data_IF_301523636081
#
_entry.id   IF_301523636081
#
_cell.length_a   1.000
_cell.length_b   1.000
_cell.length_c   1.000
_cell.angle_alpha   90.00
_cell.angle_beta   90.00
_cell.angle_gamma   90.00
#
_symmetry.space_group_name_H-M   'P 1'
#
loop_
_entity.id
_entity.type
_entity.pdbx_description
1 polymer ?
#
# COMPACT_ATOMS: atom_id res chain seq x y z
N UNK A 1 0.85 12.59 -9.61
CA UNK A 1 0.43 11.78 -8.76
C UNK A 1 -0.13 11.95 -7.50
N UNK A 2 -0.48 11.57 -6.93
CA UNK A 2 -1.14 11.41 -5.34
C UNK A 2 -1.08 10.10 -4.88
N UNK A 3 -0.53 10.26 -3.87
CA UNK A 3 -0.23 8.88 -2.74
C UNK A 3 -1.66 9.19 -1.54
N UNK A 4 -2.73 8.13 -1.66
CA UNK A 4 -3.52 8.11 -0.72
C UNK A 4 -3.10 7.28 0.73
N UNK A 5 -3.13 7.17 1.62
CA UNK A 5 -2.81 6.38 3.04
C UNK A 5 -3.98 6.37 3.92
N UNK A 6 -4.60 5.53 3.93
CA UNK A 6 -6.10 5.49 4.65
C UNK A 6 -5.73 3.99 5.60
N UNK A 7 -6.44 4.42 6.68
CA UNK A 7 -6.37 3.07 7.65
C UNK A 7 -7.49 2.13 7.62
N UNK A 8 -7.73 0.72 6.98
CA UNK A 8 -8.81 0.15 6.54
C UNK A 8 -9.47 -0.06 8.14
N UNK A 9 -8.94 -0.72 9.01
CA UNK A 9 -10.08 -0.50 9.92
C UNK A 9 -8.99 0.11 11.66
N UNK A 10 -9.77 0.27 12.59
CA UNK A 10 -9.07 0.68 13.73
C UNK A 10 -8.28 0.01 13.92
N UNK A 11 -6.57 0.26 15.22
CA UNK A 11 -6.03 -0.60 15.47
C UNK A 11 -6.62 -1.25 16.66
N UNK A 12 -6.51 -2.40 16.58
CA UNK A 12 -7.10 -3.30 17.88
C UNK A 12 -5.93 -3.45 18.96
N UNK A 13 -6.50 -3.49 19.88
CA UNK A 13 -5.23 -3.92 20.92
C UNK A 13 -4.49 -4.84 20.96
N UNK A 14 -5.46 -6.14 20.97
CA UNK A 14 -4.36 -7.40 20.73
C UNK A 14 -4.23 -7.61 19.58
N UNK A 15 -4.39 -6.80 18.62
CA UNK A 15 -3.58 -7.70 17.42
C UNK A 15 -2.56 -7.02 17.08
N UNK A 16 -1.13 -7.33 16.81
CA UNK A 16 -0.06 -7.66 16.23
C UNK A 16 -0.12 -6.65 15.32
N UNK A 17 -0.60 -7.11 14.04
CA UNK A 17 -0.50 -5.96 13.39
C UNK A 17 -1.97 -5.61 12.49
N UNK A 18 -1.66 -4.44 12.07
CA UNK A 18 -2.75 -3.72 11.01
C UNK A 18 -2.74 -3.12 9.72
N UNK A 19 -3.66 -3.31 8.78
CA UNK A 19 -3.39 -3.22 7.80
C UNK A 19 -4.43 -1.77 7.12
N UNK A 20 -3.21 -1.33 6.01
CA UNK A 20 -3.11 -0.09 5.54
C UNK A 20 -3.69 0.12 4.50
N UNK A 21 -4.31 0.91 3.66
CA UNK A 21 -4.52 1.08 2.34
C UNK A 21 -3.73 2.03 1.61
N UNK A 22 -2.62 2.01 0.75
CA UNK A 22 -1.73 3.29 -0.23
C UNK A 22 -2.57 2.82 -1.33
N UNK A 23 -2.89 4.03 -1.73
CA UNK A 23 -2.94 4.07 -3.42
C UNK A 23 -2.30 5.27 -3.69
N UNK A 24 -1.84 4.80 -5.11
CA UNK A 24 -0.73 5.46 -5.86
C UNK A 24 -2.10 6.02 -7.07
N UNK A 25 -2.65 7.04 -7.51
CA UNK A 25 -3.75 7.83 -8.23
C UNK A 25 -3.10 8.41 -9.65
N UNK A 26 -3.00 8.77 -10.67
CA UNK A 26 -2.83 9.27 -11.87
C UNK A 26 -4.03 10.23 -12.50
N UNK A 27 -3.69 11.14 -12.36
CA UNK A 27 -4.96 12.10 -12.84
C UNK A 27 -4.84 12.05 -14.41
N UNK A 28 -6.18 13.06 -14.85
CA UNK A 28 -6.87 12.97 -16.62
C UNK A 28 -5.58 13.55 -17.21
N UNK A 29 -4.52 14.39 -16.33
CA UNK A 29 -3.13 15.00 -17.18
C UNK A 29 -2.11 14.04 -17.71
N UNK A 30 -2.37 12.73 -16.97
CA UNK A 30 -1.11 11.79 -17.51
C UNK A 30 -1.16 11.20 -18.66
N UNK A 31 -0.66 11.40 -19.63
CA UNK A 31 -1.73 10.40 -21.08
C UNK A 31 -0.96 9.11 -20.62
N UNK A 32 0.20 8.71 -20.04
CA UNK A 32 0.27 7.26 -20.46
C UNK A 32 -0.90 6.21 -19.34
N UNK A 33 -1.11 7.13 -18.16
CA UNK A 33 -1.66 6.56 -16.70
C UNK A 33 -2.82 6.85 -16.36
N UNK A 34 -3.05 8.13 -17.26
CA UNK A 34 -4.24 9.19 -16.72
C UNK A 34 -5.82 8.01 -16.56
N UNK A 35 -6.44 8.24 -15.13
CA UNK A 35 -7.50 7.41 -14.77
C UNK A 35 -7.49 5.99 -13.95
N UNK A 36 -5.81 6.05 -14.20
CA UNK A 36 -5.45 4.82 -13.32
C UNK A 36 -4.52 4.83 -11.93
N UNK A 37 -5.00 3.86 -11.53
CA UNK A 37 -4.57 3.63 -10.08
C UNK A 37 -4.31 2.34 -9.57
N UNK A 38 -3.19 2.49 -8.41
CA UNK A 38 -2.56 1.32 -7.94
C UNK A 38 -3.46 1.24 -6.15
N UNK A 39 -3.98 0.31 -6.11
CA UNK A 39 -4.37 0.35 -4.41
C UNK A 39 -3.20 -1.10 -3.86
N UNK A 40 -2.53 -0.74 -2.84
CA UNK A 40 -1.62 -1.85 -2.29
C UNK A 40 -2.41 -1.94 -0.37
N UNK A 41 -2.79 -3.01 0.08
CA UNK A 41 -2.68 -2.90 1.49
C UNK A 41 -1.63 -3.94 2.21
N UNK A 42 -1.03 -2.97 2.73
CA UNK A 42 -0.06 -2.99 3.80
C UNK A 42 -0.24 -3.58 5.18
N UNK A 43 -0.11 -4.26 5.65
CA UNK A 43 -0.04 -4.87 6.79
C UNK A 43 1.61 -4.48 8.12
N UNK A 44 1.44 -3.51 8.47
CA UNK A 44 2.15 -2.63 9.65
C UNK A 44 2.15 -3.50 10.99
N UNK A 45 3.42 -3.83 11.65
CA UNK A 45 3.39 -4.09 12.63
C UNK A 45 3.48 -3.37 13.97
N UNK A 46 2.70 -3.47 15.10
CA UNK A 46 2.58 -2.66 16.00
C UNK A 46 3.77 -1.86 16.65
N UNK A 47 4.58 -2.98 16.70
CA UNK A 47 6.34 -2.74 17.28
C UNK A 47 7.01 -1.99 16.38
N UNK A 48 6.83 -1.70 15.31
CA UNK A 48 7.79 -1.19 14.23
C UNK A 48 7.17 0.95 14.44
N UNK A 49 5.85 0.72 14.99
CA UNK A 49 4.88 2.14 15.10
C UNK A 49 5.31 2.89 16.69
N UNK A 50 5.79 1.84 17.74
CA UNK A 50 5.67 1.97 18.69
C UNK A 50 4.92 2.99 19.30
N UNK A 51 5.26 3.70 19.84
CA UNK A 51 4.80 5.29 20.39
C UNK A 51 4.68 6.45 19.04
N UNK A 52 5.27 6.35 17.95
CA UNK A 52 5.60 6.92 16.91
C UNK A 52 4.48 7.56 16.20
N UNK A 53 4.87 8.83 15.64
CA UNK A 53 3.46 9.62 15.50
C UNK A 53 3.46 9.02 13.87
N UNK A 54 1.49 9.65 13.59
CA UNK A 54 1.20 9.41 12.10
C UNK A 54 2.32 10.14 11.19
N UNK A 55 2.67 10.50 11.20
CA UNK A 55 3.55 10.37 10.05
C UNK A 55 4.52 9.57 10.05
N UNK A 56 5.17 8.77 10.76
CA UNK A 56 5.96 7.50 10.61
C UNK A 56 5.23 6.26 10.46
N UNK A 57 4.23 6.16 10.64
CA UNK A 57 3.03 5.47 9.96
C UNK A 57 2.87 5.30 8.66
N UNK A 58 2.45 6.31 8.29
CA UNK A 58 2.62 6.86 6.89
C UNK A 58 3.84 6.62 6.21
N UNK A 59 4.72 6.68 6.50
CA UNK A 59 6.30 6.64 6.07
C UNK A 59 6.42 5.42 5.75
N UNK A 60 6.40 4.52 6.63
CA UNK A 60 6.05 3.27 6.66
C UNK A 60 5.29 2.33 5.95
N UNK A 61 4.41 2.65 5.19
CA UNK A 61 3.02 2.13 4.67
C UNK A 61 3.54 2.56 3.19
N UNK A 62 3.88 3.92 2.99
CA UNK A 62 4.60 3.91 2.12
C UNK A 62 5.86 3.34 1.22
N UNK A 63 6.64 2.79 2.00
CA UNK A 63 7.61 2.18 2.09
C UNK A 63 7.53 0.92 2.03
N UNK A 64 6.52 0.19 2.54
CA UNK A 64 5.75 -0.85 2.41
C UNK A 64 5.51 -1.30 0.88
N UNK A 65 4.50 -0.69 0.43
CA UNK A 65 3.85 -0.63 -0.54
C UNK A 65 4.56 -0.47 -1.90
N UNK A 66 6.05 -0.04 -1.75
CA UNK A 66 6.42 0.51 -2.45
C UNK A 66 7.87 -1.21 -3.24
N UNK A 67 7.82 -1.58 -2.05
CA UNK A 67 8.90 -3.24 -1.67
C UNK A 67 7.46 -3.96 -2.35
N UNK A 68 6.64 -4.26 -1.88
CA UNK A 68 5.51 -4.90 -2.63
C UNK A 68 5.50 -4.73 -4.15
N UNK A 69 5.28 -3.67 -4.42
CA UNK A 69 5.36 -3.44 -6.09
C UNK A 69 6.43 -3.63 -6.49
N UNK A 70 8.03 -3.36 -5.94
CA UNK A 70 8.95 -4.04 -6.45
C UNK A 70 8.69 -5.51 -6.63
N UNK A 71 8.47 -6.43 -5.71
CA UNK A 71 8.70 -7.11 -5.66
C UNK A 71 7.52 -8.18 -6.46
N UNK A 72 5.99 -7.62 -6.81
CA UNK A 72 5.07 -8.13 -7.76
C UNK A 72 6.04 -8.18 -9.33
N UNK A 73 6.86 -6.82 -9.35
CA UNK A 73 7.68 -6.27 -10.78
C UNK A 73 8.74 -7.53 -11.39
N UNK A 74 9.49 -7.88 -9.95
CA UNK A 74 10.66 -9.03 -10.42
C UNK A 74 10.16 -10.38 -10.22
N UNK A 75 8.37 -10.98 -9.72
CA UNK A 75 7.87 -11.96 -9.47
C UNK A 75 6.88 -12.42 -10.91
N UNK A 76 6.33 -11.10 -11.39
CA UNK A 76 5.34 -11.11 -12.62
C UNK A 76 5.51 -11.83 -13.69
N UNK A 77 6.78 -12.42 -14.14
CA UNK A 77 6.79 -13.24 -15.04
C UNK A 77 6.53 -15.03 -14.71
N UNK A 78 6.71 -15.09 -13.73
CA UNK A 78 6.47 -16.66 -12.43
C UNK A 78 4.82 -16.40 -12.24
N UNK A 79 4.23 -15.72 -12.29
CA UNK A 79 3.41 -15.78 -11.32
C UNK A 79 1.92 -16.46 -12.28
N UNK A 80 0.77 -17.20 -11.18
CA UNK A 80 -0.09 -17.62 -11.59
C UNK A 80 -1.17 -16.79 -11.83
N UNK A 81 -2.12 -16.57 -12.97
CA UNK A 81 -2.89 -15.35 -13.35
C UNK A 81 -4.10 -16.15 -13.57
N UNK A 82 -4.73 -15.37 -12.13
CA UNK A 82 -6.47 -15.98 -11.91
C UNK A 82 -7.11 -14.91 -12.83
N UNK A 83 -8.04 -15.30 -13.82
CA UNK A 83 -9.02 -14.02 -14.78
C UNK A 83 -9.99 -13.75 -14.21
N UNK A 84 -10.97 -13.04 -13.42
CA UNK A 84 -12.51 -12.93 -13.35
C UNK A 84 -13.02 -12.22 -14.29
N UNK A 85 -12.82 -11.87 -15.91
CA UNK A 85 -13.65 -11.80 -16.51
C UNK A 85 -13.26 -12.54 -17.98
#
# INVERSE_FOLDING_TARGET
>A
MNIIVLAIKPMQPDEPQFPVRVEFNWGAADELVSNSNITVEVWLDKDDIGESSLRQAHDLAIEGALKLLQRALDTASSANVVTGF
#
